data_IF_513077427259
#
_entry.id   IF_513077427259
#
_cell.length_a   1.000
_cell.length_b   1.000
_cell.length_c   1.000
_cell.angle_alpha   90.00
_cell.angle_beta   90.00
_cell.angle_gamma   90.00
#
_symmetry.space_group_name_H-M   'P 1'
#
loop_
_entity.id
_entity.type
_entity.pdbx_description
1 polymer ?
#
# COMPACT_ATOMS: atom_id res chain seq x y z
N UNK A 1 0.97 -11.83 13.82
CA UNK A 1 -0.21 -12.08 13.16
C UNK A 1 0.68 -12.04 11.06
N UNK A 2 1.51 -12.94 11.10
CA UNK A 2 2.32 -12.48 10.16
C UNK A 2 2.20 -13.68 8.26
N UNK A 3 1.03 -14.43 9.15
CA UNK A 3 1.42 -15.80 7.25
C UNK A 3 0.06 -15.12 6.95
N UNK A 4 0.47 -15.46 5.90
CA UNK A 4 -0.91 -15.39 4.52
C UNK A 4 -2.28 -15.56 4.75
N UNK A 5 -2.02 -16.99 5.51
CA UNK A 5 -3.49 -17.73 5.53
C UNK A 5 -4.17 -16.76 6.70
N UNK A 6 -3.54 -16.43 7.70
CA UNK A 6 -4.10 -15.46 8.68
C UNK A 6 -4.85 -14.55 8.21
N UNK A 7 -3.97 -13.81 7.27
CA UNK A 7 -4.93 -12.34 6.71
C UNK A 7 -6.28 -13.07 5.65
N UNK A 8 -5.68 -14.34 4.36
CA UNK A 8 -6.69 -14.73 3.84
C UNK A 8 -8.48 -15.53 4.33
N UNK A 9 -7.90 -15.32 5.88
CA UNK A 9 -9.05 -16.38 6.50
C UNK A 9 -9.74 -14.64 6.71
N UNK A 10 -9.43 -13.71 7.79
CA UNK A 10 -9.35 -12.77 8.56
C UNK A 10 -10.20 -11.82 6.54
N UNK A 11 -9.69 -11.07 5.87
CA UNK A 11 -10.42 -10.64 4.30
C UNK A 11 -11.69 -11.48 3.87
N UNK A 12 -11.78 -13.14 4.24
CA UNK A 12 -12.88 -14.01 3.77
C UNK A 12 -13.77 -13.72 4.45
N UNK A 13 -13.28 -13.88 5.71
CA UNK A 13 -14.64 -13.35 6.72
C UNK A 13 -15.06 -12.34 6.68
N UNK A 14 -14.26 -11.00 6.35
CA UNK A 14 -14.83 -9.61 6.33
C UNK A 14 -15.52 -9.38 5.48
N UNK A 15 -15.55 -10.16 4.14
CA UNK A 15 -16.12 -9.70 2.96
C UNK A 15 -17.45 -10.39 2.91
N UNK A 16 -17.43 -11.64 3.18
CA UNK A 16 -19.00 -12.56 3.27
C UNK A 16 -20.02 -11.76 4.21
N UNK A 17 -19.19 -11.04 5.84
CA UNK A 17 -20.53 -11.02 6.73
C UNK A 17 -21.07 -10.04 6.10
N UNK A 18 -21.37 -9.02 5.28
CA UNK A 18 -21.68 -8.10 4.97
C UNK A 18 -21.89 -7.66 3.59
N UNK A 19 -23.28 -7.48 2.72
CA UNK A 19 -23.51 -7.72 1.58
C UNK A 19 -23.08 -5.86 0.67
N UNK A 20 -21.96 -5.18 1.32
CA UNK A 20 -21.39 -4.05 1.29
C UNK A 20 -19.90 -4.09 1.74
N UNK A 21 -19.22 -4.13 0.46
CA UNK A 21 -17.61 -4.09 1.08
C UNK A 21 -17.49 -2.39 1.58
N UNK A 22 -17.04 -3.12 2.97
CA UNK A 22 -16.18 -1.81 3.61
C UNK A 22 -15.07 -2.07 3.95
N UNK A 23 -13.97 -0.75 3.63
CA UNK A 23 -12.67 -0.68 4.09
C UNK A 23 -12.31 -1.02 5.68
N UNK A 24 -11.49 -1.70 5.58
CA UNK A 24 -10.99 -1.77 6.69
C UNK A 24 -9.78 -1.39 7.29
N UNK A 25 -9.69 -0.42 8.08
CA UNK A 25 -8.43 0.70 8.74
C UNK A 25 -8.15 0.42 9.37
N UNK A 26 -6.74 0.02 9.56
CA UNK A 26 -5.86 0.37 10.89
C UNK A 26 -5.17 1.52 11.52
N UNK A 27 -5.57 1.80 12.40
CA UNK A 27 -5.19 2.67 13.45
C UNK A 27 -6.21 3.93 12.58
N UNK A 28 -5.64 4.55 11.83
CA UNK A 28 -6.90 5.46 11.02
C UNK A 28 -6.91 5.81 9.58
N UNK A 29 -7.90 6.27 9.01
CA UNK A 29 -7.77 6.40 7.84
C UNK A 29 -7.28 7.95 6.66
N UNK A 30 -7.41 7.58 5.83
CA UNK A 30 -6.78 8.65 5.20
C UNK A 30 -6.52 10.26 5.17
N UNK A 31 -7.80 10.55 5.69
CA UNK A 31 -7.85 12.05 6.38
C UNK A 31 -7.22 12.66 7.42
N UNK A 32 -6.86 11.16 8.87
CA UNK A 32 -5.95 11.71 9.49
C UNK A 32 -4.58 12.10 9.50
N UNK A 33 -3.88 11.43 8.18
CA UNK A 33 -2.68 11.23 7.57
C UNK A 33 -2.44 12.59 6.09
N UNK A 34 -3.23 12.57 5.61
CA UNK A 34 -3.30 13.39 4.38
C UNK A 34 -2.28 14.63 4.30
N UNK A 35 -2.12 15.62 5.44
CA UNK A 35 -1.54 16.52 5.68
C UNK A 35 -0.40 16.13 5.72
N UNK A 36 0.11 14.81 6.29
CA UNK A 36 1.58 14.22 6.55
C UNK A 36 1.96 14.12 5.03
N UNK A 37 1.50 13.15 4.35
CA UNK A 37 1.27 12.40 3.54
C UNK A 37 2.02 13.36 1.92
N UNK A 38 0.48 14.34 1.80
CA UNK A 38 0.20 15.03 0.38
C UNK A 38 1.73 16.14 0.26
N UNK A 39 2.39 16.27 1.00
CA UNK A 39 3.59 17.34 1.50
C UNK A 39 4.50 16.51 0.69
N UNK A 40 5.11 15.43 1.32
CA UNK A 40 6.13 14.70 0.69
C UNK A 40 5.99 14.25 -0.60
N UNK A 41 4.88 14.57 -1.24
CA UNK A 41 4.54 14.00 -2.83
C UNK A 41 5.38 15.30 -3.67
N UNK A 42 5.38 16.37 -3.27
CA UNK A 42 5.45 17.65 -3.90
C UNK A 42 6.81 17.74 -4.44
N UNK A 43 8.12 17.37 -3.47
CA UNK A 43 9.33 17.55 -2.78
C UNK A 43 10.05 17.50 -4.36
N UNK A 44 10.35 16.74 -5.39
CA UNK A 44 11.23 17.29 -6.53
C UNK A 44 10.91 16.78 -7.77
N UNK A 45 11.63 17.30 -8.76
CA UNK A 45 11.20 17.20 -10.44
C UNK A 45 11.88 15.72 -10.52
N UNK A 46 11.05 14.74 -10.65
CA UNK A 46 11.30 13.67 -11.51
C UNK A 46 11.57 13.60 -12.94
N UNK A 47 12.77 12.58 -12.98
CA UNK A 47 12.90 12.95 -14.83
C UNK A 47 11.77 12.59 -15.68
N UNK A 48 11.08 11.63 -15.38
CA UNK A 48 9.47 11.35 -16.24
C UNK A 48 8.21 11.96 -15.23
N UNK A 49 8.40 12.92 -14.96
CA UNK A 49 7.25 13.37 -13.40
C UNK A 49 6.51 12.34 -12.91
N UNK A 50 7.06 11.19 -13.32
CA UNK A 50 6.05 10.01 -12.19
C UNK A 50 6.29 9.46 -11.42
N UNK A 51 5.44 9.71 -9.85
CA UNK A 51 6.14 9.25 -8.29
C UNK A 51 5.72 7.64 -8.21
N UNK A 52 6.63 7.19 -7.40
CA UNK A 52 5.91 5.99 -7.33
C UNK A 52 6.21 5.32 -6.02
N UNK A 53 4.93 5.43 -5.74
CA UNK A 53 4.56 5.11 -4.16
C UNK A 53 4.13 4.21 -3.76
N UNK A 54 4.40 3.51 -2.54
CA UNK A 54 4.14 2.12 -2.35
C UNK A 54 3.40 2.03 -0.74
N UNK A 55 2.20 1.47 -1.31
CA UNK A 55 1.22 1.42 0.44
C UNK A 55 1.19 -0.27 0.73
N UNK A 56 2.05 -0.18 1.01
CA UNK A 56 3.15 -1.53 1.73
C UNK A 56 1.81 -2.43 2.76
N UNK A 57 1.34 -3.18 2.65
CA UNK A 57 0.61 -4.40 3.65
C UNK A 57 -0.81 -3.24 3.71
N UNK A 58 -1.52 -2.68 2.19
CA UNK A 58 -2.16 -2.19 2.08
C UNK A 58 -3.61 -2.86 2.55
N UNK A 59 -3.74 -3.89 2.74
CA UNK A 59 -4.87 -4.58 3.17
C UNK A 59 -6.44 -4.50 2.06
N UNK A 60 -7.36 -3.85 2.97
CA UNK A 60 -8.67 -2.96 2.19
C UNK A 60 -8.66 -2.35 2.13
N UNK A 61 -7.36 -1.06 3.38
CA UNK A 61 -7.90 -0.06 3.54
C UNK A 61 -7.74 0.90 1.68
N UNK A 62 -8.59 2.41 2.91
CA UNK A 62 -8.63 3.25 1.86
C UNK A 62 -7.40 4.18 1.41
N UNK A 63 -6.65 3.84 2.15
CA UNK A 63 -5.50 4.73 1.92
C UNK A 63 -4.14 4.99 0.58
N UNK A 64 -4.02 3.94 -0.52
CA UNK A 64 -3.47 4.10 -1.41
C UNK A 64 -4.52 4.60 -2.22
N UNK A 65 -5.74 4.28 -2.63
CA UNK A 65 -6.67 4.95 -3.69
C UNK A 65 -6.84 6.60 -3.08
N UNK A 66 -6.68 6.67 -2.39
CA UNK A 66 -6.93 8.21 -1.95
C UNK A 66 -5.88 8.96 -2.01
N UNK A 67 -4.79 8.30 -2.23
CA UNK A 67 -3.49 9.13 -2.57
C UNK A 67 -3.63 9.38 -3.85
N UNK A 68 -3.82 8.55 -4.42
CA UNK A 68 -4.12 8.12 -6.36
C UNK A 68 -5.31 9.46 -6.32
N UNK A 69 -6.16 9.20 -5.71
CA UNK A 69 -7.55 10.22 -5.79
C UNK A 69 -7.04 11.77 -5.38
N UNK A 70 -6.09 12.12 -4.74
CA UNK A 70 -5.95 13.58 -4.27
C UNK A 70 -4.28 13.92 -4.81
N UNK A 71 -3.53 12.97 -4.86
CA UNK A 71 -2.50 13.56 -5.44
C UNK A 71 -2.46 14.52 -7.09
N UNK A 72 -2.42 15.93 -6.67
CA UNK A 72 -2.30 16.75 -7.53
C UNK A 72 -1.08 16.45 -8.95
N UNK A 73 0.19 16.03 -8.45
CA UNK A 73 1.07 15.36 -9.47
C UNK A 73 0.61 13.90 -9.62
N UNK A 74 1.07 13.56 -10.85
CA UNK A 74 1.17 11.78 -11.72
C UNK A 74 1.71 11.29 -10.38
N UNK A 75 1.16 10.06 -9.94
CA UNK A 75 1.57 8.58 -9.06
C UNK A 75 1.28 7.70 -9.46
N UNK A 76 2.27 6.51 -9.93
CA UNK A 76 1.94 5.37 -9.67
C UNK A 76 1.91 4.83 -8.35
N UNK A 77 0.35 4.76 -7.66
CA UNK A 77 0.21 4.17 -6.23
C UNK A 77 0.30 2.60 -6.61
N UNK A 78 1.13 1.39 -6.22
CA UNK A 78 1.11 0.51 -5.83
C UNK A 78 0.50 0.45 -4.70
N UNK A 79 -0.39 -0.58 -4.38
CA UNK A 79 -0.95 -0.94 -3.18
C UNK A 79 -0.68 -2.25 -2.85
N UNK A 80 0.09 -2.71 -2.13
CA UNK A 80 0.77 -4.75 -2.48
C UNK A 80 0.27 -5.04 -0.66
N UNK A 81 -0.26 -5.76 -1.08
CA UNK A 81 -0.58 -7.19 0.49
C UNK A 81 -0.15 -8.44 -0.07
N UNK A 82 0.24 -9.34 0.91
CA UNK A 82 0.39 -10.78 0.86
C UNK A 82 -0.76 -11.77 0.60
N UNK A 83 -1.69 -11.28 1.23
CA UNK A 83 -3.28 -11.52 0.82
C UNK A 83 -3.79 -11.15 -0.55
N UNK A 84 -3.62 -12.61 -1.45
CA UNK A 84 -4.35 -12.09 -2.60
C UNK A 84 -6.00 -11.77 -2.78
N UNK A 85 -6.69 -12.28 -1.16
CA UNK A 85 -7.85 -12.10 -1.82
C UNK A 85 -8.36 -10.40 -1.03
N UNK A 86 -7.40 -9.59 -0.06
CA UNK A 86 -7.06 -8.37 0.03
C UNK A 86 -7.28 -7.76 -1.71
N UNK A 87 -5.55 -8.28 -2.25
CA UNK A 87 -5.66 -7.59 -3.61
C UNK A 87 -6.93 -7.76 -4.60
N UNK A 88 -7.68 -8.55 -4.64
CA UNK A 88 -9.31 -8.85 -5.40
C UNK A 88 -9.77 -8.25 -5.13
N UNK A 89 -10.29 -8.16 -3.81
CA UNK A 89 -11.56 -7.37 -3.20
C UNK A 89 -11.28 -6.15 -3.52
N UNK A 90 -10.05 -5.46 -2.96
CA UNK A 90 -9.78 -3.72 -4.09
C UNK A 90 -9.84 -3.62 -5.39
N UNK A 91 -9.50 -4.56 -5.89
CA UNK A 91 -9.58 -4.00 -7.66
C UNK A 91 -10.94 -4.08 -7.82
N UNK A 92 -11.84 -4.92 -7.59
CA UNK A 92 -13.26 -5.05 -7.48
C UNK A 92 -13.60 -3.70 -7.12
N UNK A 93 -13.53 -3.54 -6.00
CA UNK A 93 -13.86 -2.19 -5.62
C UNK A 93 -13.65 -1.06 -6.08
N UNK A 94 -12.59 -0.27 -6.27
CA UNK A 94 -11.86 0.45 -7.21
C UNK A 94 -12.28 0.53 -8.90
N UNK A 95 -12.63 -1.17 -9.08
CA UNK A 95 -13.54 -0.77 -10.68
C UNK A 95 -15.26 -0.55 -10.36
N UNK A 96 -15.94 -0.75 -8.97
CA UNK A 96 -17.20 -0.91 -9.42
C UNK A 96 -17.35 0.46 -8.83
N UNK A 97 -16.23 1.01 -7.83
CA UNK A 97 -16.73 2.42 -7.34
C UNK A 97 -16.11 3.54 -8.79
N UNK A 98 -15.36 3.05 -9.72
CA UNK A 98 -14.81 3.38 -11.00
C UNK A 98 -13.86 4.97 -10.26
N UNK A 99 -13.34 4.95 -9.40
CA UNK A 99 -12.35 5.57 -8.45
C UNK A 99 -11.72 6.45 -9.58
N UNK A 100 -11.49 7.75 -9.80
CA UNK A 100 -10.69 8.37 -10.56
C UNK A 100 -9.79 9.30 -10.01
N UNK A 101 -8.15 9.39 -10.61
CA UNK A 101 -7.48 9.77 -10.17
C UNK A 101 -7.84 11.35 -10.59
N UNK A 102 -6.67 12.32 -9.43
CA UNK A 102 -6.79 13.57 -9.24
C UNK A 102 -6.57 14.47 -11.13
N UNK A 103 -4.96 13.29 -11.19
CA UNK A 103 -3.72 13.61 -12.03
C UNK A 103 -4.48 12.42 -12.93
N UNK A 104 -4.65 12.35 -15.02
CA UNK A 104 -5.34 11.83 -14.94
C UNK A 104 -4.03 10.79 -16.07
N UNK A 105 -2.64 11.29 -15.76
CA UNK A 105 -1.59 10.60 -15.70
C UNK A 105 -1.04 9.15 -14.76
N UNK A 106 -1.93 9.43 -13.51
CA UNK A 106 -1.87 8.49 -12.38
C UNK A 106 -2.45 7.18 -12.87
N UNK A 107 -1.77 6.44 -12.13
CA UNK A 107 -1.91 4.91 -11.99
C UNK A 107 -2.21 4.07 -10.99
N UNK A 108 -3.23 3.18 -10.71
CA UNK A 108 -3.65 2.55 -9.55
C UNK A 108 -3.48 1.34 -9.59
N UNK A 109 -2.35 0.01 -9.13
CA UNK A 109 -2.65 -0.98 -9.30
C UNK A 109 -2.22 -1.59 -7.84
N UNK A 110 -2.90 -2.87 -7.69
CA UNK A 110 -3.01 -3.67 -6.51
C UNK A 110 -2.39 -4.89 -6.77
N UNK A 111 -1.16 -5.46 -6.14
CA UNK A 111 -0.14 -6.70 -6.62
C UNK A 111 0.21 -7.40 -4.73
N UNK A 112 -0.60 -8.62 -5.52
CA UNK A 112 0.26 -9.85 -4.45
C UNK A 112 1.66 -9.62 -4.53
N UNK A 113 1.93 -9.60 -3.08
CA UNK A 113 3.80 -8.73 -2.59
C UNK A 113 3.87 -9.31 -1.72
N UNK A 114 4.79 -10.19 -0.90
CA UNK A 114 5.70 -10.53 -0.05
C UNK A 114 6.89 -8.97 0.49
N UNK A 115 6.52 -8.38 1.56
CA UNK A 115 7.40 -6.80 1.58
C UNK A 115 8.63 -7.43 2.01
N UNK A 116 8.86 -9.07 2.25
CA UNK A 116 10.49 -9.47 2.86
C UNK A 116 10.96 -9.59 1.09
N UNK A 117 10.31 -9.51 0.33
CA UNK A 117 10.85 -9.80 -1.20
C UNK A 117 11.26 -8.82 -2.20
N UNK A 118 10.89 -7.28 -1.43
CA UNK A 118 10.25 -5.85 -2.46
C UNK A 118 11.49 -5.94 -3.65
N UNK A 119 12.95 -6.29 -3.36
CA UNK A 119 14.32 -6.06 -4.17
C UNK A 119 13.81 -6.98 -5.59
N UNK A 120 12.93 -8.23 -5.89
CA UNK A 120 12.65 -8.91 -6.76
C UNK A 120 11.94 -8.03 -7.74
N UNK A 121 10.94 -7.19 -7.47
CA UNK A 121 9.75 -6.53 -7.68
C UNK A 121 10.63 -4.94 -8.00
N UNK A 122 11.14 -4.56 -7.58
CA UNK A 122 11.49 -3.01 -7.44
C UNK A 122 12.73 -2.94 -7.45
N UNK A 123 13.72 -2.16 -8.67
CA UNK A 123 14.98 -1.63 -8.26
C UNK A 123 15.40 -1.09 -7.19
N UNK A 124 16.48 -1.13 -7.13
CA UNK A 124 17.38 0.36 -6.10
C UNK A 124 16.84 1.59 -6.56
N UNK A 125 16.21 2.34 -5.45
CA UNK A 125 16.44 3.78 -5.51
C UNK A 125 15.29 3.90 -6.66
N UNK A 126 13.97 3.12 -6.88
CA UNK A 126 12.83 3.07 -7.51
C UNK A 126 11.56 3.50 -7.08
N UNK A 127 11.51 4.01 -5.85
CA UNK A 127 10.38 4.21 -5.02
C UNK A 127 10.71 6.10 -4.46
N UNK A 128 9.74 6.53 -4.70
CA UNK A 128 9.97 8.16 -3.99
C UNK A 128 9.09 7.91 -2.41
N UNK A 129 8.21 7.02 -2.50
CA UNK A 129 7.39 6.77 -1.06
C UNK A 129 7.00 5.48 -0.78
N UNK A 130 7.37 5.43 0.41
CA UNK A 130 6.83 4.08 0.82
C UNK A 130 5.96 4.17 2.06
N UNK A 131 4.48 3.91 2.29
CA UNK A 131 3.95 4.08 3.46
C UNK A 131 3.74 2.63 4.24
N UNK A 132 3.74 2.76 4.93
CA UNK A 132 3.57 1.69 6.23
C UNK A 132 2.66 1.98 7.16
N UNK A 133 1.76 1.26 7.66
CA UNK A 133 0.45 1.85 7.91
C UNK A 133 -0.14 0.28 8.81
N UNK A 134 0.51 0.03 9.82
CA UNK A 134 0.25 -1.61 10.87
C UNK A 134 0.80 -2.70 10.10
N UNK A 135 1.81 -2.68 8.97
CA UNK A 135 2.33 -3.97 8.32
C UNK A 135 3.49 -4.35 9.71
N UNK A 136 4.37 -3.58 9.73
CA UNK A 136 5.40 -3.38 10.88
C UNK A 136 4.56 -3.69 12.45
N UNK A 137 3.52 -3.68 12.07
CA UNK A 137 3.14 -3.95 13.56
C UNK A 137 2.62 -5.54 13.68
N UNK A 138 1.62 -5.61 12.66
CA UNK A 138 1.46 -7.25 12.23
C UNK A 138 2.35 -7.67 12.58
N UNK A 139 3.49 -7.57 11.80
CA UNK A 139 4.87 -8.51 11.83
C UNK A 139 5.33 -8.73 13.02
N UNK A 140 5.33 -7.46 13.70
CA UNK A 140 6.37 -7.39 15.61
C UNK A 140 5.40 -8.45 16.04
N UNK A 141 4.08 -9.05 16.08
CA UNK A 141 3.20 -9.05 16.38
C UNK A 141 3.10 -11.07 16.83
N UNK A 142 4.05 -11.48 16.05
CA UNK A 142 4.48 -12.80 15.59
C UNK A 142 6.01 -13.30 16.54
N UNK A 143 5.93 -14.89 16.55
CA UNK A 143 7.44 -15.16 17.40
C UNK A 143 8.63 -14.58 16.69
N UNK A 144 8.85 -14.63 15.13
CA UNK A 144 9.86 -14.22 14.56
C UNK A 144 9.30 -12.73 13.30
N UNK A 145 8.30 -11.82 14.31
CA UNK A 145 8.59 -10.86 13.96
C UNK A 145 9.48 -9.54 13.92
N UNK A 146 10.17 -9.87 14.87
CA UNK A 146 11.57 -8.38 14.73
C UNK A 146 12.22 -9.21 13.67
N UNK A 147 12.29 -10.50 13.08
CA UNK A 147 13.80 -10.60 12.12
C UNK A 147 13.17 -10.34 10.63
N UNK A 148 11.38 -10.57 10.58
CA UNK A 148 10.95 -10.17 9.24
C UNK A 148 10.60 -8.25 9.52
N UNK A 149 10.45 -8.03 10.51
CA UNK A 149 9.76 -6.43 10.22
C UNK A 149 11.67 -5.67 10.15
N UNK A 150 12.73 -6.15 10.47
CA UNK A 150 14.12 -6.10 10.00
C UNK A 150 14.38 -6.17 7.93
N UNK A 151 13.96 -7.33 8.11
CA UNK A 151 13.96 -7.61 6.45
C UNK A 151 13.30 -6.60 5.96
N UNK A 152 12.07 -6.58 5.91
CA UNK A 152 11.62 -5.48 5.13
C UNK A 152 11.54 -3.77 5.20
N UNK A 153 12.31 -3.90 6.80
CA UNK A 153 13.00 -2.36 6.88
C UNK A 153 13.87 -2.26 5.91
N UNK A 154 15.09 -3.52 5.61
CA UNK A 154 16.22 -3.74 4.78
C UNK A 154 15.85 -3.06 3.04
N UNK A 155 14.62 -4.37 2.81
CA UNK A 155 14.06 -4.05 1.84
C UNK A 155 13.60 -2.75 1.35
N UNK A 156 12.91 -2.00 2.13
CA UNK A 156 12.53 -0.90 1.68
C UNK A 156 13.42 0.34 1.84
N UNK A 157 14.29 0.34 2.48
CA UNK A 157 15.61 0.98 2.26
C UNK A 157 16.65 0.70 1.15
N UNK A 158 16.52 -0.57 0.47
CA UNK A 158 16.84 -0.67 -0.81
C UNK A 158 16.62 -0.10 -2.02
N UNK A 159 15.26 -0.35 -1.79
CA UNK A 159 14.33 0.03 -3.13
C UNK A 159 13.90 1.66 -2.98
N UNK A 160 14.03 2.67 -1.39
CA UNK A 160 13.41 4.07 -1.42
C UNK A 160 14.85 4.73 -2.07
N UNK A 161 14.06 5.66 -3.13
CA UNK A 161 15.14 6.80 -3.31
C UNK A 161 15.86 7.46 -2.15
N UNK A 162 17.28 7.44 -1.97
CA UNK A 162 17.74 8.74 -0.34
C UNK A 162 18.17 9.76 -1.19
N UNK A 163 17.45 10.77 -0.58
CA UNK A 163 17.42 12.37 -1.02
C UNK A 163 18.84 12.88 -0.79
#
# INVERSE_FOLDING_TARGET
MDKKATWDRFYTESSSSTNTFKHFEWFFGFDAVRDFIMPLLQTKPHPDGLLQVLDMGCGTSALGPCIYRHSPLPVRVTCADISPIAVRLMREQVQTKAIQPHNLSSRLEFVELDCTQLHEHYGCSSVDLIVDKGTTDALLRSKEGKLKANQVLKQCLMVIETS
#
